data_IF_505504223931
#
_entry.id   IF_505504223931
#
_cell.length_a   1.000
_cell.length_b   1.000
_cell.length_c   1.000
_cell.angle_alpha   90.00
_cell.angle_beta   90.00
_cell.angle_gamma   90.00
#
_symmetry.space_group_name_H-M   'P 1'
#
loop_
_entity.id
_entity.type
_entity.pdbx_description
1 polymer ?
#
# COMPACT_ATOMS: atom_id res chain seq x y z
N UNK A 1 -9.66 5.28 -11.73
CA UNK A 1 -8.93 6.85 -12.56
C UNK A 1 -9.07 8.10 -12.31
N UNK A 2 -7.90 9.06 -11.63
CA UNK A 2 -8.29 10.28 -10.98
C UNK A 2 -8.30 11.27 -12.27
N UNK A 3 -8.31 10.87 -13.52
CA UNK A 3 -7.86 12.30 -14.35
C UNK A 3 -9.52 13.44 -14.29
N UNK A 4 -9.02 14.35 -13.96
CA UNK A 4 -8.27 15.43 -14.67
C UNK A 4 -7.19 15.58 -13.41
N UNK A 5 -7.66 15.27 -12.30
CA UNK A 5 -6.88 15.10 -10.86
C UNK A 5 -5.27 14.08 -10.89
N UNK A 6 -5.15 15.20 -10.14
CA UNK A 6 -3.35 13.92 -9.79
C UNK A 6 -3.57 13.65 -8.30
N UNK A 7 -3.11 12.46 -7.95
CA UNK A 7 -2.77 12.50 -6.46
C UNK A 7 -1.75 13.10 -5.88
N UNK A 8 -2.29 13.94 -5.01
CA UNK A 8 -0.83 14.92 -3.99
C UNK A 8 -0.24 14.32 -2.69
N UNK A 9 -0.51 13.00 -2.54
CA UNK A 9 0.10 12.22 -1.20
C UNK A 9 1.22 12.09 -1.79
N UNK A 10 1.98 10.46 -1.55
CA UNK A 10 2.91 9.42 -1.57
C UNK A 10 2.68 8.57 -2.84
N UNK A 11 3.04 8.45 -3.62
CA UNK A 11 2.59 7.20 -4.59
C UNK A 11 3.90 6.42 -5.00
N UNK A 12 3.91 5.27 -4.31
CA UNK A 12 5.11 4.00 -4.44
C UNK A 12 4.27 2.59 -4.77
N UNK A 13 4.83 3.10 -6.78
CA UNK A 13 4.35 1.79 -7.09
C UNK A 13 4.90 0.60 -6.58
N UNK A 14 6.11 0.21 -6.61
CA UNK A 14 6.04 -1.01 -5.60
C UNK A 14 7.53 -0.38 -4.68
N UNK A 15 6.81 -0.87 -3.37
CA UNK A 15 8.23 -0.35 -1.99
C UNK A 15 8.66 -1.86 -1.97
N UNK A 16 10.11 -1.63 -1.52
CA UNK A 16 10.75 -2.58 -1.21
C UNK A 16 10.41 -2.83 0.35
N UNK A 17 10.81 -4.52 0.67
CA UNK A 17 10.23 -5.12 2.01
C UNK A 17 11.18 -4.13 3.06
N UNK A 18 12.60 -3.47 3.12
CA UNK A 18 13.26 -2.70 3.78
C UNK A 18 12.41 -1.58 4.16
N UNK A 19 11.22 -0.73 3.38
CA UNK A 19 10.95 0.10 4.06
C UNK A 19 9.70 0.53 4.18
N UNK A 20 8.83 -1.12 4.73
CA UNK A 20 7.47 -1.12 5.05
C UNK A 20 6.74 -0.22 6.11
N UNK A 21 7.80 0.37 6.93
CA UNK A 21 7.33 1.16 7.70
C UNK A 21 6.19 2.16 7.55
N UNK A 22 6.77 2.60 6.01
CA UNK A 22 6.05 3.32 5.16
C UNK A 22 4.53 3.52 5.29
N UNK A 23 4.34 2.04 5.17
CA UNK A 23 2.66 1.76 5.54
C UNK A 23 1.75 2.48 6.77
N UNK A 24 3.13 2.63 7.87
CA UNK A 24 2.64 3.73 9.58
C UNK A 24 2.73 4.69 9.34
N UNK A 25 2.76 5.53 8.00
CA UNK A 25 2.77 7.19 7.73
C UNK A 25 1.33 8.09 8.17
N UNK A 26 1.21 8.49 8.71
CA UNK A 26 -0.16 9.26 9.15
C UNK A 26 -0.89 9.74 8.48
N UNK A 27 -0.76 9.76 7.24
CA UNK A 27 -1.08 10.38 5.95
C UNK A 27 -1.21 9.46 4.97
N UNK A 28 -2.03 9.96 4.26
CA UNK A 28 -2.68 9.18 2.31
C UNK A 28 -1.82 8.79 2.08
N UNK A 29 -1.35 7.55 1.47
CA UNK A 29 -0.67 6.75 0.29
C UNK A 29 -1.37 6.26 -0.27
N UNK A 30 -0.93 5.67 -1.26
CA UNK A 30 -0.66 4.31 -2.06
C UNK A 30 0.62 3.74 -2.43
N UNK A 31 0.23 2.76 -1.75
CA UNK A 31 1.73 1.88 -1.88
C UNK A 31 1.60 0.59 -2.49
N UNK A 32 2.46 -0.20 -3.42
CA UNK A 32 2.42 -1.47 -4.13
C UNK A 32 3.33 -2.12 -3.01
N UNK A 33 3.21 -3.19 -2.77
CA UNK A 33 3.91 -4.18 -2.28
C UNK A 33 3.78 -5.84 -2.56
N UNK A 34 4.81 -6.22 -2.56
CA UNK A 34 5.19 -7.71 -2.80
C UNK A 34 4.15 -8.44 -1.61
N UNK A 35 3.45 -9.59 -2.68
CA UNK A 35 2.59 -10.41 -1.47
C UNK A 35 3.55 -11.03 -0.84
N UNK A 36 4.67 -11.22 -0.66
CA UNK A 36 5.67 -11.96 0.38
C UNK A 36 5.43 -11.04 1.85
N UNK A 37 5.38 -9.78 1.54
CA UNK A 37 4.81 -8.64 2.69
C UNK A 37 3.80 -9.46 3.92
N UNK A 38 3.05 -9.71 3.23
CA UNK A 38 1.90 -10.55 4.16
C UNK A 38 1.96 -11.55 4.96
N UNK A 39 3.39 -12.42 4.46
CA UNK A 39 3.96 -13.57 5.47
C UNK A 39 4.48 -13.22 6.26
N UNK A 40 5.09 -11.63 6.24
CA UNK A 40 6.21 -10.98 7.40
C UNK A 40 5.78 -10.26 8.69
N UNK A 41 4.26 -9.48 7.66
CA UNK A 41 3.95 -8.30 8.68
C UNK A 41 2.69 -8.51 8.37
N UNK A 42 2.20 -7.71 9.35
CA UNK A 42 0.17 -7.94 10.01
C UNK A 42 0.45 -6.35 8.92
N UNK A 43 -0.11 -5.60 8.05
CA UNK A 43 -0.81 -4.37 7.77
C UNK A 43 -1.42 -3.79 8.53
N UNK A 44 -1.30 -2.59 9.11
CA UNK A 44 -1.73 -1.37 9.93
C UNK A 44 -3.17 -1.67 9.59
N UNK A 45 -4.14 -1.42 10.54
CA UNK A 45 -5.53 -1.73 10.65
C UNK A 45 -6.44 -0.58 10.17
N UNK A 46 -5.62 0.96 9.98
CA UNK A 46 -5.94 1.91 9.07
C UNK A 46 -5.84 1.87 7.26
N UNK A 47 -4.91 0.71 7.11
CA UNK A 47 -4.38 0.75 5.88
C UNK A 47 -5.57 -0.67 5.11
N UNK A 48 -5.88 0.19 4.19
CA UNK A 48 -7.24 -0.44 3.02
C UNK A 48 -6.11 -1.59 2.19
N UNK A 49 -5.59 -2.39 2.28
CA UNK A 49 -5.14 -3.51 1.64
C UNK A 49 -5.78 -4.32 0.47
N UNK A 50 -5.72 -4.16 -1.15
CA UNK A 50 -6.28 -4.82 -1.69
C UNK A 50 -4.91 -5.91 -2.89
N UNK A 51 -5.37 -7.04 -2.59
CA UNK A 51 -4.76 -8.06 -2.55
C UNK A 51 -5.33 -8.51 -4.25
N UNK A 52 -4.33 -8.16 -5.11
CA UNK A 52 -4.49 -8.15 -6.49
C UNK A 52 -4.27 -10.15 -7.34
N UNK A 53 -3.88 -10.57 -6.18
CA UNK A 53 -3.22 -11.87 -6.37
C UNK A 53 -4.91 -13.07 -6.68
N UNK A 54 -5.54 -12.97 -5.65
CA UNK A 54 -7.10 -13.12 -4.84
C UNK A 54 -8.26 -12.28 -5.21
N UNK A 55 -8.17 -11.30 -5.65
CA UNK A 55 -8.81 -9.85 -6.05
C UNK A 55 -9.79 -9.93 -4.80
N UNK A 56 -9.13 -9.89 -3.35
CA UNK A 56 -9.77 -9.77 -2.04
C UNK A 56 -9.47 -7.99 -1.89
N UNK A 57 -10.48 -7.57 -0.66
CA UNK A 57 -9.81 -6.06 -0.58
C UNK A 57 -10.44 -6.39 1.51
N UNK A 58 -8.91 -5.99 2.15
CA UNK A 58 -9.17 -6.11 3.86
C UNK A 58 -9.23 -5.05 4.02
#
# INVERSE_FOLDING_TARGET
MSFPLRWPCPYIPLCPLRMADVLCAPMPFIVGVHSSYFDLYDPPSDVVCVDLDTNTIF
#
